data_IF_848086403250
#
_entry.id   IF_848086403250
#
_cell.length_a   1.000
_cell.length_b   1.000
_cell.length_c   1.000
_cell.angle_alpha   90.00
_cell.angle_beta   90.00
_cell.angle_gamma   90.00
#
_symmetry.space_group_name_H-M   'P 1'
#
loop_
_entity.id
_entity.type
_entity.pdbx_description
1 polymer ?
#
# COMPACT_ATOMS: atom_id res chain seq x y z
N UNK A 1 6.64 -2.81 -1.60
CA UNK A 1 7.13 -1.45 -1.71
C UNK A 1 5.86 -1.09 -2.98
N UNK A 2 5.82 0.40 -3.06
CA UNK A 2 4.37 0.20 -4.30
C UNK A 2 4.94 1.49 -5.07
N UNK A 3 4.18 1.74 -5.64
CA UNK A 3 4.73 2.84 -6.93
C UNK A 3 3.63 3.64 -7.18
N UNK A 4 3.72 5.33 -7.19
CA UNK A 4 2.43 5.76 -7.29
C UNK A 4 2.62 7.06 -8.08
N UNK A 5 1.88 7.74 -8.45
CA UNK A 5 2.13 9.52 -8.90
C UNK A 5 1.30 10.36 -8.06
N UNK A 6 2.31 11.08 -7.62
CA UNK A 6 1.85 12.26 -6.76
C UNK A 6 1.29 13.26 -7.58
N UNK A 7 0.20 14.11 -6.62
CA UNK A 7 -0.32 15.27 -7.48
C UNK A 7 0.30 16.40 -8.31
N UNK A 8 1.86 16.46 -7.98
CA UNK A 8 2.49 17.70 -9.01
C UNK A 8 2.87 16.66 -9.95
N UNK A 9 2.68 15.34 -10.32
CA UNK A 9 3.18 14.89 -11.57
C UNK A 9 4.11 13.72 -11.75
N UNK A 10 4.94 14.27 -10.54
CA UNK A 10 6.16 13.35 -10.22
C UNK A 10 6.19 11.43 -10.20
N UNK A 11 6.28 10.48 -9.87
CA UNK A 11 6.57 8.98 -9.52
C UNK A 11 7.17 8.96 -8.84
N UNK A 12 7.00 8.30 -7.90
CA UNK A 12 7.82 8.05 -6.41
C UNK A 12 7.60 6.47 -5.93
N UNK A 13 8.01 6.21 -5.33
CA UNK A 13 8.58 4.49 -4.81
C UNK A 13 8.42 4.77 -2.82
N UNK A 14 6.92 4.27 -2.77
CA UNK A 14 7.08 4.26 -1.37
C UNK A 14 7.54 2.78 -0.94
N UNK A 15 8.31 2.46 0.03
CA UNK A 15 8.80 1.51 0.70
C UNK A 15 8.86 1.59 2.08
N UNK A 16 8.31 2.81 3.00
CA UNK A 16 8.11 2.36 4.35
C UNK A 16 6.10 2.22 4.35
N UNK A 17 5.57 0.93 4.93
CA UNK A 17 4.13 1.06 4.90
C UNK A 17 4.19 0.55 6.63
N UNK A 18 2.82 0.63 7.53
CA UNK A 18 2.02 -0.15 8.48
C UNK A 18 1.27 -1.35 7.76
N UNK A 19 1.14 -3.00 8.39
CA UNK A 19 0.27 -3.39 8.58
C UNK A 19 -0.78 -3.12 9.43
N UNK A 20 -2.31 -3.09 8.82
CA UNK A 20 -3.45 -2.76 9.27
C UNK A 20 -4.26 -4.50 9.04
N UNK A 21 -4.93 -5.10 9.90
CA UNK A 21 -5.85 -5.77 9.91
C UNK A 21 -7.53 -5.59 10.23
N UNK A 22 -8.05 -5.39 9.25
CA UNK A 22 -9.35 -5.02 9.05
C UNK A 22 -10.26 -6.56 9.08
N UNK A 23 -10.74 -7.15 10.38
CA UNK A 23 -11.27 -8.29 10.09
C UNK A 23 -10.27 -9.37 10.06
N UNK A 24 -10.90 -10.14 8.68
CA UNK A 24 -9.91 -11.55 8.04
C UNK A 24 -8.99 -10.40 7.07
N UNK A 25 -8.96 -9.46 6.20
CA UNK A 25 -7.88 -8.85 5.57
C UNK A 25 -7.12 -8.07 5.82
N UNK A 26 -5.77 -8.27 5.72
CA UNK A 26 -4.48 -7.61 6.01
C UNK A 26 -4.32 -6.55 4.84
N UNK A 27 -4.09 -5.25 5.31
CA UNK A 27 -4.17 -4.13 4.63
C UNK A 27 -2.60 -3.64 4.41
N UNK A 28 -1.66 -3.28 3.62
CA UNK A 28 -0.76 -2.70 3.70
C UNK A 28 -0.56 -1.06 2.77
N UNK A 29 -0.48 0.33 4.73
CA UNK A 29 -0.63 1.51 4.34
C UNK A 29 0.73 2.00 4.02
N UNK A 30 1.17 2.21 2.37
CA UNK A 30 2.24 2.68 2.30
C UNK A 30 2.23 4.49 2.47
N UNK A 31 3.17 4.89 2.66
CA UNK A 31 3.23 6.26 3.10
C UNK A 31 4.73 7.23 2.41
N UNK A 32 4.94 8.41 2.54
CA UNK A 32 5.84 8.65 2.02
C UNK A 32 5.80 10.17 1.98
N UNK A 33 7.36 11.20 2.16
CA UNK A 33 7.25 12.25 1.13
C UNK A 33 7.69 12.29 -0.40
N UNK A 34 6.83 13.36 -0.89
CA UNK A 34 7.71 13.21 -2.13
C UNK A 34 8.80 14.20 -2.56
N UNK A 35 10.24 13.60 -2.82
CA UNK A 35 11.28 14.12 -2.86
C UNK A 35 11.29 15.67 -3.69
N UNK A 36 10.18 15.60 -5.19
CA UNK A 36 9.92 16.72 -5.69
C UNK A 36 9.17 18.03 -5.29
N UNK A 37 8.18 17.68 -4.56
CA UNK A 37 7.47 18.81 -3.95
C UNK A 37 7.13 19.03 -2.73
N UNK A 38 7.83 18.18 -1.94
CA UNK A 38 8.07 17.87 -0.27
C UNK A 38 6.42 17.34 -0.15
N UNK A 39 4.65 17.15 -0.40
CA UNK A 39 3.65 16.96 -0.18
C UNK A 39 3.97 15.32 0.70
N UNK A 40 3.42 14.80 1.22
CA UNK A 40 2.81 14.03 1.79
C UNK A 40 2.07 13.06 1.35
N UNK A 41 2.33 11.63 0.98
CA UNK A 41 1.97 10.70 -0.09
C UNK A 41 1.41 9.31 0.70
N UNK A 42 0.18 8.91 0.54
CA UNK A 42 -0.50 7.61 1.59
C UNK A 42 -1.05 6.88 0.11
N UNK A 43 -1.01 5.62 0.45
CA UNK A 43 -2.00 4.42 -0.46
C UNK A 43 -1.98 2.96 0.06
N UNK A 44 -3.03 2.58 -0.06
CA UNK A 44 -3.75 1.88 0.91
C UNK A 44 -3.77 0.39 -0.36
N UNK A 45 -2.79 -0.48 0.12
CA UNK A 45 -2.61 -1.96 -0.66
C UNK A 45 -3.86 -3.27 0.06
N UNK A 46 -4.40 -3.75 -0.55
CA UNK A 46 -5.02 -5.52 0.18
C UNK A 46 -4.31 -6.02 -0.33
N UNK A 47 -3.18 -7.15 0.67
CA UNK A 47 -3.16 -8.58 0.32
C UNK A 47 -4.09 -9.24 -0.58
N UNK A 48 -3.93 -9.46 -1.90
CA UNK A 48 -5.11 -10.44 -2.57
C UNK A 48 -5.03 -12.05 -2.24
N UNK A 49 -3.73 -12.31 -1.63
CA UNK A 49 -4.22 -13.60 -0.92
C UNK A 49 -5.04 -13.56 0.20
N UNK A 50 -5.71 -12.59 0.94
CA UNK A 50 -6.83 -12.78 1.82
C UNK A 50 -8.33 -12.58 1.00
N UNK A 51 -7.94 -12.07 -0.32
CA UNK A 51 -9.65 -12.05 -1.22
C UNK A 51 -9.67 -13.52 -1.45
N UNK A 52 -8.27 -14.31 -2.24
CA UNK A 52 -8.91 -15.56 -2.81
C UNK A 52 -8.84 -16.64 -1.21
N UNK A 53 -10.38 -17.02 -1.73
CA UNK A 53 -10.28 -18.21 -1.10
C UNK A 53 -9.56 -19.67 -0.90
N UNK A 54 -8.66 -20.01 0.32
CA UNK A 54 -7.69 -20.80 0.21
C UNK A 54 -8.91 -21.73 0.23
N UNK A 55 -8.59 -22.81 -0.86
CA UNK A 55 -8.97 -24.23 -0.71
C UNK A 55 -8.55 -24.85 0.70
N UNK A 56 -9.04 -25.23 1.54
CA UNK A 56 -8.81 -25.61 3.12
C UNK A 56 -8.04 -26.98 1.96
N UNK A 57 -6.70 -27.01 2.25
CA UNK A 57 -5.85 -28.50 2.12
C UNK A 57 -5.76 -28.89 3.23
N UNK A 58 -7.01 -30.14 3.53
CA UNK A 58 -7.64 -30.98 4.68
C UNK A 58 -7.72 -30.99 5.87
#
# INVERSE_FOLDING_TARGET
>A
MTKIKCHCGATLILVKYLMHLEGSLTFRDYYGTCPVCGKENETRDLNEDDITAQEYLF
#
